data_IF_808802334684
#
_entry.id   IF_808802334684
#
_cell.length_a   1.000
_cell.length_b   1.000
_cell.length_c   1.000
_cell.angle_alpha   90.00
_cell.angle_beta   90.00
_cell.angle_gamma   90.00
#
_symmetry.space_group_name_H-M   'P 1'
#
loop_
_entity.id
_entity.type
_entity.pdbx_description
1 polymer ?
#
# COMPACT_ATOMS: atom_id res chain seq x y z
N UNK A 1 2.85 11.01 -23.78
CA UNK A 1 1.66 9.95 -23.39
C UNK A 1 1.35 10.05 -21.85
N UNK A 2 -0.15 10.27 -22.03
CA UNK A 2 -0.03 10.85 -20.35
C UNK A 2 -0.27 9.64 -19.14
N UNK A 3 0.27 9.90 -17.80
CA UNK A 3 0.61 8.72 -16.91
C UNK A 3 -1.26 8.29 -16.46
N UNK A 4 -1.34 7.16 -16.36
CA UNK A 4 -2.93 6.53 -16.10
C UNK A 4 -2.80 6.18 -14.72
N UNK A 5 -3.06 7.58 -13.75
CA UNK A 5 -2.81 7.54 -12.14
C UNK A 5 -4.00 6.29 -11.65
N UNK A 6 -3.23 5.14 -11.16
CA UNK A 6 -3.67 4.24 -10.50
C UNK A 6 -4.67 5.03 -8.76
N UNK A 7 -5.48 4.67 -9.04
CA UNK A 7 -6.13 5.15 -8.07
C UNK A 7 -6.97 3.78 -6.87
N UNK A 8 -6.78 3.87 -5.78
CA UNK A 8 -6.78 2.42 -4.89
C UNK A 8 -6.78 2.75 -3.01
N UNK A 9 -7.72 2.17 -2.62
CA UNK A 9 -7.88 2.43 -1.50
C UNK A 9 -6.96 1.54 -0.36
N UNK A 10 -5.76 1.95 0.03
CA UNK A 10 -4.36 1.34 1.06
C UNK A 10 -5.21 0.99 2.27
N UNK A 11 -5.26 -0.17 3.11
CA UNK A 11 -5.46 -0.73 4.51
C UNK A 11 -4.37 -1.14 5.44
N UNK A 12 -3.48 -0.75 5.34
CA UNK A 12 -2.27 -1.99 6.23
C UNK A 12 -1.90 -2.94 4.87
N UNK A 13 -2.86 -4.16 4.96
CA UNK A 13 -2.45 -5.42 4.47
C UNK A 13 -3.00 -4.97 3.31
N UNK A 14 -4.54 -4.65 3.10
CA UNK A 14 -5.49 -4.63 2.09
C UNK A 14 -5.57 -3.34 0.94
N UNK A 15 -5.80 -3.86 0.10
CA UNK A 15 -6.22 -2.79 -0.87
C UNK A 15 -7.55 -3.17 -1.29
N UNK A 16 -8.26 -2.33 -1.98
CA UNK A 16 -9.51 -1.96 -2.31
C UNK A 16 -9.44 -0.99 -3.96
N UNK A 17 -9.52 -0.93 -5.22
CA UNK A 17 -9.38 -0.53 -6.40
C UNK A 17 -10.94 0.21 -6.45
N UNK A 18 -10.49 1.00 -6.77
CA UNK A 18 -11.65 2.15 -7.49
C UNK A 18 -11.93 2.01 -8.84
N UNK A 19 -12.59 1.63 -9.56
CA UNK A 19 -13.11 1.59 -10.87
C UNK A 19 -12.15 3.12 -11.76
N UNK A 20 -11.64 2.72 -12.81
CA UNK A 20 -11.65 3.65 -13.96
C UNK A 20 -12.42 4.37 -14.32
N UNK A 21 -13.80 4.20 -14.31
CA UNK A 21 -15.18 4.80 -15.06
C UNK A 21 -15.26 5.43 -14.07
N UNK A 22 -15.23 5.44 -12.39
CA UNK A 22 -15.68 6.36 -11.66
C UNK A 22 -14.44 7.43 -11.16
N UNK A 23 -13.03 6.75 -11.20
CA UNK A 23 -11.80 7.40 -10.38
C UNK A 23 -11.98 8.81 -10.45
N UNK A 24 -12.20 9.33 -12.03
CA UNK A 24 -11.96 10.88 -11.77
C UNK A 24 -12.90 11.74 -11.19
N UNK A 25 -14.06 11.23 -10.30
CA UNK A 25 -14.68 11.99 -9.20
C UNK A 25 -14.08 12.60 -8.08
N UNK A 26 -12.98 11.67 -8.04
CA UNK A 26 -12.39 12.30 -6.65
C UNK A 26 -10.79 13.22 -6.80
N UNK A 27 -10.81 13.09 -7.84
CA UNK A 27 -9.46 14.10 -7.97
C UNK A 27 -9.84 15.48 -7.51
N UNK A 28 -10.89 16.14 -7.49
CA UNK A 28 -11.35 17.50 -7.12
C UNK A 28 -10.90 17.57 -5.24
N UNK A 29 -10.73 16.04 -4.87
CA UNK A 29 -10.47 15.97 -3.56
C UNK A 29 -9.61 15.65 -2.96
N UNK A 30 -8.60 15.76 -3.92
CA UNK A 30 -6.68 16.35 -3.82
C UNK A 30 -6.60 16.53 -2.27
N UNK A 31 -5.49 15.74 -1.27
CA UNK A 31 -5.11 16.23 -0.58
C UNK A 31 -6.32 16.22 0.85
N UNK A 32 -7.33 15.67 0.88
CA UNK A 32 -8.49 15.87 1.48
C UNK A 32 -9.03 14.44 1.81
N UNK A 33 -9.57 14.33 2.98
CA UNK A 33 -10.33 13.12 3.81
C UNK A 33 -11.57 13.21 3.19
N UNK A 34 -12.13 12.32 2.87
CA UNK A 34 -13.58 12.54 1.93
C UNK A 34 -14.40 11.46 2.29
N UNK A 35 -15.66 11.42 3.19
CA UNK A 35 -16.63 10.23 3.15
C UNK A 35 -17.34 10.04 1.93
N UNK A 36 -17.05 8.66 1.75
CA UNK A 36 -18.25 8.02 0.02
C UNK A 36 -18.88 7.07 0.96
N UNK A 37 -20.17 7.07 0.19
CA UNK A 37 -21.43 5.89 0.61
C UNK A 37 -21.15 5.01 -0.95
N UNK A 38 -20.52 3.76 -0.61
CA UNK A 38 -20.51 2.87 -1.91
C UNK A 38 -21.52 1.83 -2.23
N UNK A 39 -21.56 2.56 -3.43
CA UNK A 39 -23.05 2.08 -3.97
C UNK A 39 -22.86 0.38 -4.25
N UNK A 40 -21.92 0.19 -5.33
CA UNK A 40 -21.54 -0.65 -5.87
C UNK A 40 -19.92 -1.64 -5.88
N UNK A 41 -19.79 -2.89 -5.49
CA UNK A 41 -18.76 -3.35 -5.42
C UNK A 41 -18.82 -4.69 -5.96
N UNK A 42 -17.56 -4.81 -7.16
CA UNK A 42 -17.20 -6.01 -8.27
C UNK A 42 -16.46 -6.77 -7.11
N UNK A 43 -16.70 -8.09 -7.13
CA UNK A 43 -15.90 -8.53 -5.59
C UNK A 43 -15.28 -10.05 -6.44
N UNK A 44 -14.26 -10.25 -6.92
CA UNK A 44 -13.41 -11.58 -7.70
C UNK A 44 -14.14 -12.63 -6.69
N UNK A 45 -14.06 -14.35 -6.79
CA UNK A 45 -14.29 -15.37 -6.07
C UNK A 45 -12.96 -15.38 -4.90
N UNK A 46 -12.03 -14.84 -5.32
CA UNK A 46 -10.84 -14.69 -4.30
C UNK A 46 -11.23 -13.78 -3.19
N UNK A 47 -11.60 -13.85 -2.06
CA UNK A 47 -12.04 -13.28 -0.89
C UNK A 47 -11.22 -11.97 -0.70
N UNK A 48 -11.49 -10.23 -0.86
CA UNK A 48 -10.96 -9.68 0.02
C UNK A 48 -10.35 -8.43 -1.04
N UNK A 49 -9.91 -8.39 -2.35
CA UNK A 49 -9.81 -7.15 -3.18
C UNK A 49 -10.57 -6.98 -3.76
N UNK A 50 -11.66 -6.23 -3.68
CA UNK A 50 -12.39 -5.06 -4.55
C UNK A 50 -12.53 -4.01 -5.24
N UNK A 51 -13.32 -4.21 -5.95
CA UNK A 51 -13.29 -2.87 -6.89
C UNK A 51 -14.69 -2.10 -6.87
N UNK A 52 -14.93 -1.11 -6.03
CA UNK A 52 -15.61 -0.33 -6.20
C UNK A 52 -15.97 0.45 -7.60
N UNK A 53 -17.23 0.24 -8.07
CA UNK A 53 -17.81 -0.03 -9.27
C UNK A 53 -18.88 1.36 -9.28
N UNK A 54 -19.34 2.05 -8.10
CA UNK A 54 -20.23 3.26 -7.70
C UNK A 54 -20.34 3.50 -6.39
N UNK A 55 -19.72 4.95 -6.22
CA UNK A 55 -19.85 5.32 -4.90
C UNK A 55 -20.46 6.76 -5.04
N UNK A 56 -21.17 7.71 -3.80
CA UNK A 56 -21.56 8.57 -3.81
C UNK A 56 -20.61 9.76 -3.03
N UNK A 57 -20.15 10.31 -3.05
CA UNK A 57 -19.27 11.55 -2.08
C UNK A 57 -20.24 12.33 -1.73
N UNK A 58 -19.95 11.59 -0.27
CA UNK A 58 -20.87 12.50 0.92
C UNK A 58 -20.59 13.76 1.82
N UNK A 59 -18.79 13.98 1.64
CA UNK A 59 -18.44 14.90 2.33
C UNK A 59 -17.42 14.91 2.83
N UNK A 60 -16.42 15.88 3.71
CA UNK A 60 -15.37 15.55 4.31
C UNK A 60 -15.71 14.62 5.77
N UNK A 61 -14.54 13.65 5.42
CA UNK A 61 -14.52 12.79 6.77
C UNK A 61 -15.00 13.10 7.81
N UNK A 62 -16.04 12.20 9.23
CA UNK A 62 -16.23 12.99 10.25
C UNK A 62 -14.81 13.13 11.12
N UNK A 63 -14.81 14.15 11.56
CA UNK A 63 -13.57 14.40 12.53
C UNK A 63 -13.82 13.16 13.73
N UNK A 64 -12.57 11.94 13.73
CA UNK A 64 -12.67 11.03 15.23
C UNK A 64 -12.27 11.72 16.33
N UNK A 65 -13.25 12.13 17.60
CA UNK A 65 -12.89 12.35 18.53
C UNK A 65 -12.26 11.78 19.66
N UNK A 66 -11.44 10.90 18.97
CA UNK A 66 -10.36 10.09 19.62
C UNK A 66 -9.74 9.81 18.42
N UNK A 67 -8.52 10.42 18.04
CA UNK A 67 -7.85 9.52 16.51
C UNK A 67 -7.11 8.59 17.53
N UNK A 68 -7.33 7.26 16.61
CA UNK A 68 -6.17 6.28 17.06
C UNK A 68 -4.52 7.02 16.97
N UNK A 69 -3.82 5.91 17.38
CA UNK A 69 -2.56 6.46 17.41
C UNK A 69 -1.49 6.48 16.64
N UNK A 70 -2.21 6.43 15.17
CA UNK A 70 -1.82 6.64 13.91
C UNK A 70 -1.80 7.87 13.38
N UNK A 71 -1.71 9.00 14.05
CA UNK A 71 -1.74 10.71 13.39
C UNK A 71 0.24 10.39 14.06
N UNK A 72 0.22 10.03 15.00
CA UNK A 72 1.57 10.21 15.18
C UNK A 72 2.90 9.27 14.27
N UNK A 73 1.94 8.94 13.75
CA UNK A 73 3.10 7.54 13.11
C UNK A 73 3.00 8.11 11.71
N UNK A 74 4.60 7.59 10.94
CA UNK A 74 4.94 7.89 9.67
C UNK A 74 5.67 7.04 9.52
N UNK A 75 4.69 6.56 7.61
CA UNK A 75 5.63 5.54 7.44
C UNK A 75 6.44 5.86 5.97
N UNK A 76 7.65 5.25 5.66
CA UNK A 76 8.49 5.85 4.91
C UNK A 76 9.14 4.46 3.82
N UNK A 77 8.86 4.27 2.89
CA UNK A 77 9.61 3.90 1.84
C UNK A 77 10.95 4.29 1.37
N UNK A 78 12.18 4.07 1.38
CA UNK A 78 13.08 3.97 0.37
C UNK A 78 13.67 2.85 -0.21
N UNK A 79 14.09 3.22 -1.97
CA UNK A 79 14.67 1.80 -2.40
C UNK A 79 15.81 2.00 -2.00
N UNK A 80 16.27 0.94 -1.98
CA UNK A 80 17.83 0.14 -0.89
C UNK A 80 18.49 -0.80 -2.33
N UNK A 81 18.03 -0.90 -3.21
CA UNK A 81 18.71 -1.58 -4.75
C UNK A 81 19.87 -0.24 -5.70
N UNK A 82 20.83 -1.02 -5.89
CA UNK A 82 21.29 -0.65 -6.57
C UNK A 82 21.44 -1.29 -8.39
N UNK A 83 22.21 -0.30 -9.57
CA UNK A 83 21.77 -1.11 -10.72
C UNK A 83 21.79 -2.31 -10.84
N UNK A 84 22.85 -2.95 -10.03
CA UNK A 84 23.11 -4.31 -10.72
C UNK A 84 22.38 -5.24 -9.15
N UNK A 85 21.08 -4.39 -8.28
CA UNK A 85 20.65 -5.46 -7.22
C UNK A 85 19.19 -5.75 -7.32
N UNK A 86 19.36 -6.75 -6.86
CA UNK A 86 17.50 -7.32 -7.35
C UNK A 86 16.64 -6.35 -6.34
N UNK A 87 15.10 -5.92 -6.61
CA UNK A 87 14.57 -4.99 -5.92
C UNK A 87 14.23 -5.57 -4.64
N UNK A 88 15.22 -4.24 -3.58
CA UNK A 88 14.82 -4.01 -2.12
C UNK A 88 14.48 -2.64 -1.35
N UNK A 89 13.66 -2.60 -0.24
CA UNK A 89 13.64 -1.30 0.19
C UNK A 89 13.75 -1.23 1.67
N UNK A 90 13.97 -0.58 2.24
CA UNK A 90 14.24 0.10 3.23
C UNK A 90 12.56 0.87 3.97
N UNK A 91 12.21 -0.02 5.00
CA UNK A 91 10.98 0.83 5.44
C UNK A 91 11.69 1.32 6.68
N UNK A 92 10.82 2.55 6.97
CA UNK A 92 10.85 3.17 8.36
C UNK A 92 9.56 3.42 9.05
N UNK A 93 9.13 2.93 9.93
CA UNK A 93 7.78 3.41 10.89
C UNK A 93 8.60 4.55 11.68
N UNK A 94 8.30 6.06 11.87
CA UNK A 94 8.68 6.71 12.49
C UNK A 94 7.40 7.28 13.24
N UNK A 95 7.67 7.53 15.26
CA UNK A 95 6.50 8.48 15.95
C UNK A 95 7.37 9.41 16.15
N UNK A 96 6.54 10.49 15.15
CA UNK A 96 6.06 11.92 15.03
C UNK A 96 6.18 13.02 16.03
N UNK A 97 4.88 11.95 17.31
CA UNK A 97 4.20 12.11 18.07
C UNK A 97 5.36 12.92 19.43
N UNK A 98 4.40 12.74 20.63
CA UNK A 98 5.07 13.53 21.77
C UNK A 98 4.56 12.24 22.91
N UNK A 99 3.80 10.97 22.64
CA UNK A 99 3.61 10.13 23.15
C UNK A 99 4.20 8.64 22.83
N UNK A 100 4.21 7.63 23.57
CA UNK A 100 4.70 6.31 22.99
C UNK A 100 3.68 6.05 22.61
N UNK A 101 4.05 5.09 21.50
CA UNK A 101 3.05 4.81 20.59
C UNK A 101 3.11 3.01 20.73
N UNK A 102 2.41 1.80 20.08
CA UNK A 102 2.66 0.58 20.14
C UNK A 102 2.05 0.45 18.96
N UNK A 103 3.22 -0.38 17.89
CA UNK A 103 3.00 -0.72 16.41
C UNK A 103 3.30 -2.49 16.61
N UNK A 104 2.37 -2.21 15.65
CA UNK A 104 1.80 -4.06 15.56
C UNK A 104 2.48 -4.74 14.02
N UNK A 105 3.63 -5.48 13.73
CA UNK A 105 4.18 -5.79 12.50
C UNK A 105 3.46 -6.36 11.78
N UNK A 106 1.88 -7.21 11.91
CA UNK A 106 0.94 -7.92 11.69
C UNK A 106 -0.19 -6.39 10.59
N UNK A 107 0.22 -5.26 11.42
CA UNK A 107 -0.50 -4.18 10.42
C UNK A 107 0.23 -3.27 9.29
N UNK A 108 1.37 -3.44 9.12
CA UNK A 108 2.45 -3.73 8.36
C UNK A 108 2.70 -4.25 6.77
N UNK A 109 1.51 -3.49 6.31
CA UNK A 109 1.20 -4.10 4.58
C UNK A 109 2.30 -3.85 3.07
N UNK A 110 2.99 -4.15 2.87
CA UNK A 110 3.83 -3.94 1.72
C UNK A 110 2.79 -4.33 0.54
N UNK A 111 2.81 -3.57 -0.40
CA UNK A 111 1.92 -3.54 -1.77
C UNK A 111 3.20 -3.19 -2.84
N UNK A 112 2.85 -4.57 -3.76
CA UNK A 112 3.72 -4.38 -4.90
C UNK A 112 2.79 -4.24 -6.05
N UNK A 113 2.78 -3.36 -7.03
CA UNK A 113 1.93 -2.66 -8.07
C UNK A 113 2.24 -2.90 -9.62
N UNK A 114 2.37 -3.65 -10.37
CA UNK A 114 2.44 -3.91 -11.78
C UNK A 114 1.60 -4.41 -12.58
N UNK A 115 2.02 -4.36 -13.80
CA UNK A 115 1.38 -4.16 -15.02
C UNK A 115 -0.25 -5.19 -15.24
N UNK A 116 -1.29 -4.59 -14.91
CA UNK A 116 -2.56 -5.98 -14.97
C UNK A 116 -2.60 -6.38 -16.30
N UNK A 117 -2.54 -7.78 -16.36
CA UNK A 117 -2.31 -8.62 -17.90
C UNK A 117 -3.03 -9.45 -18.10
N UNK A 118 -3.35 -10.70 -18.55
CA UNK A 118 -4.17 -11.93 -18.54
C UNK A 118 -3.46 -12.94 -17.85
N UNK A 119 -1.85 -12.93 -17.57
CA UNK A 119 -2.19 -13.68 -16.49
C UNK A 119 -2.04 -13.35 -15.15
N UNK A 120 -1.91 -12.21 -14.94
CA UNK A 120 -2.54 -11.49 -13.66
C UNK A 120 -4.00 -10.77 -13.88
N UNK A 121 -4.84 -11.69 -13.45
CA UNK A 121 -5.79 -10.95 -13.20
C UNK A 121 -6.17 -11.05 -11.76
N UNK A 122 -6.27 -9.83 -11.28
CA UNK A 122 -6.77 -9.16 -10.23
C UNK A 122 -8.25 -7.86 -10.41
N UNK A 123 -8.99 -7.44 -9.22
CA UNK A 123 -10.48 -7.36 -9.64
C UNK A 123 -9.95 -5.35 -9.98
N UNK A 124 -8.40 -5.03 -10.45
CA UNK A 124 -8.61 -4.01 -11.38
C UNK A 124 -8.88 -3.85 -12.92
N UNK A 125 -9.70 -2.42 -12.94
CA UNK A 125 -10.18 -2.50 -13.97
C UNK A 125 -9.25 -1.61 -14.87
N UNK A 126 -7.85 -1.09 -14.49
CA UNK A 126 -7.13 -0.46 -14.87
C UNK A 126 -5.97 -0.88 -15.47
N UNK A 127 -5.01 -0.03 -16.07
CA UNK A 127 -3.55 -1.09 -16.55
C UNK A 127 -2.83 -1.51 -15.38
N UNK A 128 -3.02 -1.65 -14.05
CA UNK A 128 -2.15 -1.79 -12.75
C UNK A 128 -2.67 -2.51 -12.23
N UNK A 129 -2.15 -3.56 -11.56
CA UNK A 129 -2.78 -4.34 -10.14
C UNK A 129 -1.48 -4.73 -8.98
N UNK A 130 -1.90 -4.81 -8.32
CA UNK A 130 -1.83 -5.51 -7.41
C UNK A 130 -0.55 -6.96 -7.29
N UNK A 131 0.50 -6.96 -7.57
CA UNK A 131 0.98 -8.46 -7.67
C UNK A 131 1.20 -8.82 -6.40
N UNK A 132 1.97 -8.05 -5.33
CA UNK A 132 2.16 -8.42 -4.09
C UNK A 132 0.78 -7.37 -3.19
N UNK A 133 -0.35 -8.24 -1.89
CA UNK A 133 -1.14 -7.57 -1.08
C UNK A 133 -1.25 -8.56 -0.40
N UNK A 134 -1.87 -8.20 0.42
CA UNK A 134 -2.29 -8.89 1.51
C UNK A 134 -1.57 -9.78 2.79
N UNK A 135 -0.09 -9.36 2.48
CA UNK A 135 1.19 -10.14 3.03
C UNK A 135 1.33 -8.70 4.16
N UNK A 136 1.82 -9.42 5.32
CA UNK A 136 2.02 -8.42 6.19
C UNK A 136 3.91 -8.65 6.75
N UNK A 137 4.35 -7.99 7.12
CA UNK A 137 5.45 -8.19 7.85
C UNK A 137 5.98 -9.32 9.32
N UNK A 138 4.74 -9.39 9.99
CA UNK A 138 4.96 -10.53 10.68
C UNK A 138 4.59 -12.03 10.37
N UNK A 139 4.01 -12.10 8.84
CA UNK A 139 3.66 -13.18 8.05
C UNK A 139 5.27 -13.67 7.01
N UNK A 140 5.87 -12.43 6.92
CA UNK A 140 7.00 -12.89 6.15
C UNK A 140 8.04 -13.51 6.81
N UNK A 141 8.74 -14.93 5.90
CA UNK A 141 9.53 -15.02 6.36
C UNK A 141 11.37 -14.62 5.95
N UNK A 142 12.54 -15.06 6.55
CA UNK A 142 13.39 -15.04 5.40
C UNK A 142 13.91 -15.75 4.30
N UNK A 143 13.29 -16.94 4.71
CA UNK A 143 13.63 -17.73 3.63
C UNK A 143 12.52 -17.27 2.21
N UNK A 144 12.91 -17.27 1.10
CA UNK A 144 12.46 -16.92 -0.45
C UNK A 144 11.30 -17.73 -0.55
N UNK A 145 9.73 -17.72 -0.17
CA UNK A 145 8.73 -18.28 -0.54
C UNK A 145 7.80 -17.72 -1.76
N UNK A 146 8.12 -18.13 -2.69
CA UNK A 146 7.52 -17.98 -4.25
C UNK A 146 5.95 -17.99 -4.05
N UNK A 147 5.46 -16.29 -3.82
CA UNK A 147 4.14 -16.43 -3.70
C UNK A 147 3.42 -16.63 -5.18
N UNK A 148 2.65 -17.37 -5.31
CA UNK A 148 1.72 -17.61 -6.62
C UNK A 148 2.34 -18.38 -8.22
N UNK A 149 1.78 -18.92 -8.65
CA UNK A 149 2.44 -19.36 -10.24
C UNK A 149 2.84 -18.22 -11.21
N UNK A 150 3.41 -16.76 -10.58
CA UNK A 150 4.09 -15.93 -10.97
C UNK A 150 5.12 -15.86 -11.12
N UNK A 151 5.59 -16.52 -10.29
CA UNK A 151 7.31 -16.10 -9.50
C UNK A 151 7.34 -15.15 -8.97
N UNK A 152 6.69 -14.40 -8.30
CA UNK A 152 7.67 -13.56 -7.64
C UNK A 152 7.47 -13.72 -6.05
N UNK A 153 8.02 -12.94 -5.31
CA UNK A 153 8.59 -13.51 -3.71
C UNK A 153 9.14 -12.16 -3.20
N UNK A 154 8.61 -12.34 -2.04
CA UNK A 154 9.11 -11.11 -0.44
C UNK A 154 9.45 -11.59 0.67
N UNK A 155 10.51 -11.50 1.27
CA UNK A 155 11.20 -11.97 1.97
C UNK A 155 12.00 -11.21 2.72
N UNK A 156 12.79 -11.02 3.68
CA UNK A 156 12.95 -10.28 4.95
C UNK A 156 14.72 -10.39 4.07
N UNK A 157 15.07 -9.11 3.96
CA UNK A 157 16.21 -8.97 3.44
C UNK A 157 17.84 -9.23 4.12
N UNK A 158 17.16 -9.26 5.83
CA UNK A 158 18.17 -9.77 6.20
C UNK A 158 17.48 -10.34 8.01
N UNK A 159 17.84 -11.09 8.39
CA UNK A 159 16.85 -12.06 9.69
C UNK A 159 17.33 -11.45 10.67
N UNK A 160 18.48 -10.51 11.06
CA UNK A 160 18.71 -9.33 11.83
C UNK A 160 17.49 -7.91 11.74
N UNK A 161 16.96 -7.73 11.01
CA UNK A 161 16.31 -6.37 10.65
C UNK A 161 14.75 -7.01 10.68
N UNK A 162 14.77 -8.25 11.52
CA UNK A 162 13.04 -8.64 11.46
C UNK A 162 12.44 -7.73 12.63
N UNK A 163 11.50 -7.02 12.13
CA UNK A 163 10.61 -6.20 13.05
C UNK A 163 9.68 -7.02 14.13
N UNK A 164 10.06 -6.70 15.67
CA UNK A 164 9.14 -7.75 16.93
C UNK A 164 7.60 -7.69 16.36
N UNK A 165 6.78 -8.51 16.70
CA UNK A 165 5.50 -8.56 16.42
C UNK A 165 4.66 -7.40 16.68
N UNK A 166 5.44 -6.84 17.77
CA UNK A 166 4.54 -6.34 18.61
C UNK A 166 5.75 -5.03 19.72
N UNK A 167 5.39 -4.07 19.39
CA UNK A 167 6.68 -3.10 19.80
C UNK A 167 6.26 -1.80 20.45
N UNK A 168 7.14 -1.18 20.93
CA UNK A 168 7.04 0.55 21.37
C UNK A 168 7.92 1.54 20.96
N UNK A 169 7.02 2.89 20.06
CA UNK A 169 8.09 3.50 19.69
C UNK A 169 7.72 5.11 20.68
N UNK A 170 8.74 5.11 21.22
CA UNK A 170 9.24 6.19 22.01
C UNK A 170 8.46 7.52 20.87
N UNK A 171 8.41 8.60 21.38
CA UNK A 171 8.59 10.14 20.76
C UNK A 171 10.18 9.92 19.87
N UNK A 172 10.07 10.74 18.76
CA UNK A 172 11.01 10.57 17.57
C UNK A 172 11.95 9.05 17.41
N UNK A 173 11.26 7.89 17.74
CA UNK A 173 11.77 6.70 17.26
C UNK A 173 11.23 6.11 16.12
N UNK A 174 12.25 5.60 15.78
CA UNK A 174 11.52 4.58 14.50
C UNK A 174 11.81 3.05 14.63
N UNK A 175 10.85 2.13 14.36
CA UNK A 175 11.23 1.03 13.67
C UNK A 175 11.61 0.88 12.21
N UNK A 176 12.74 -0.12 12.05
CA UNK A 176 13.32 0.10 10.61
C UNK A 176 13.30 -1.51 9.99
N UNK A 177 13.17 -2.11 9.12
CA UNK A 177 13.71 -3.29 8.72
C UNK A 177 13.90 -3.15 7.19
N UNK A 178 14.29 -4.10 6.32
CA UNK A 178 14.66 -4.28 4.95
C UNK A 178 13.97 -5.78 4.32
N UNK A 179 13.07 -5.05 3.24
CA UNK A 179 12.47 -6.30 2.48
C UNK A 179 13.66 -6.08 1.22
N UNK A 180 13.13 -7.49 0.19
CA UNK A 180 13.51 -7.75 -0.80
C UNK A 180 12.28 -8.42 -1.64
N UNK A 181 12.25 -8.37 -3.15
CA UNK A 181 11.92 -8.77 -3.76
C UNK A 181 12.76 -9.62 -4.94
N UNK A 182 11.52 -10.59 -5.66
CA UNK A 182 11.73 -11.21 -6.90
C UNK A 182 10.49 -10.93 -7.96
N UNK A 183 11.00 -9.98 -8.52
CA UNK A 183 9.58 -9.39 -9.49
C UNK A 183 9.90 -10.10 -10.68
N UNK A 184 8.87 -10.05 -11.76
CA UNK A 184 9.01 -10.29 -13.41
C UNK A 184 9.09 -8.71 -13.58
N UNK A 185 9.59 -8.70 -14.70
CA UNK A 185 10.03 -7.61 -15.60
C UNK A 185 9.31 -6.66 -16.26
N UNK A 186 9.71 -5.11 -16.04
CA UNK A 186 8.70 -4.29 -16.35
C UNK A 186 8.38 -3.39 -14.80
N UNK A 187 7.67 -2.03 -15.11
CA UNK A 187 7.20 -1.26 -14.66
C UNK A 187 6.55 -1.83 -13.33
N UNK A 188 7.17 -1.76 -11.84
CA UNK A 188 6.36 -1.32 -10.53
C UNK A 188 6.15 -0.22 -9.78
N UNK A 189 5.80 -0.54 -8.59
CA UNK A 189 5.51 0.74 -7.84
C UNK A 189 4.89 0.26 -6.79
N UNK A 190 5.91 0.21 -5.63
CA UNK A 190 6.11 -0.10 -4.44
C UNK A 190 5.52 1.10 -3.09
N UNK A 191 4.56 0.55 -2.63
CA UNK A 191 3.99 1.36 -1.33
C UNK A 191 4.23 0.31 -0.05
N UNK A 192 3.82 1.07 0.82
CA UNK A 192 3.41 0.08 2.04
C UNK A 192 2.42 1.31 2.74
N UNK A 193 1.31 0.06 3.25
CA UNK A 193 0.21 0.55 4.18
C UNK A 193 0.81 0.18 5.74
N UNK A 194 0.31 1.38 6.70
CA UNK A 194 -0.20 1.12 8.34
C UNK A 194 -1.36 0.84 8.36
N UNK A 195 -2.18 -0.15 9.96
CA UNK A 195 -3.62 0.04 10.19
C UNK A 195 -4.63 -0.31 9.15
N UNK A 196 -5.57 -0.05 9.83
CA UNK A 196 -6.73 -0.02 8.53
C UNK A 196 -7.51 -2.03 8.36
N UNK A 197 -7.19 -2.60 8.79
CA UNK A 197 -8.11 -3.96 8.79
C UNK A 197 -9.81 -3.25 8.04
N UNK A 198 -10.09 -4.40 8.38
CA UNK A 198 -11.67 -4.31 7.10
C UNK A 198 -12.45 -3.57 8.60
N UNK A 199 -12.15 -3.22 9.58
CA UNK A 199 -13.36 -2.59 10.40
C UNK A 199 -12.79 -1.19 11.30
N UNK A 200 -11.37 -0.93 10.93
CA UNK A 200 -10.38 0.16 11.47
C UNK A 200 -10.71 1.35 10.77
N UNK A 201 -10.70 2.36 11.10
CA UNK A 201 -11.47 3.67 10.96
C UNK A 201 -10.34 4.60 10.00
N UNK A 202 -8.80 3.91 10.19
CA UNK A 202 -7.64 4.82 9.75
C UNK A 202 -6.82 4.24 9.41
N UNK A 203 -5.84 4.58 8.12
CA UNK A 203 -4.95 3.71 8.39
C UNK A 203 -3.94 4.93 7.39
N UNK A 204 -2.21 4.21 7.75
CA UNK A 204 -1.24 5.47 7.12
C UNK A 204 -0.87 4.46 5.77
N UNK A 205 0.17 5.42 4.85
CA UNK A 205 0.99 4.84 4.20
C UNK A 205 2.22 5.25 3.86
N UNK A 206 2.61 5.16 3.49
CA UNK A 206 4.65 5.67 2.64
C UNK A 206 4.39 6.56 1.40
N UNK A 207 5.17 6.96 0.82
CA UNK A 207 5.38 7.59 -0.02
C UNK A 207 5.70 6.09 -1.28
N UNK A 208 5.17 6.44 -2.27
CA UNK A 208 5.48 5.45 -3.47
C UNK A 208 6.61 5.45 -4.21
N UNK A 209 7.51 4.76 -4.21
CA UNK A 209 8.44 3.92 -5.51
C UNK A 209 8.10 3.42 -6.82
N UNK A 210 8.62 4.34 -7.60
CA UNK A 210 8.36 4.11 -8.92
C UNK A 210 9.50 3.29 -9.69
N UNK A 211 9.93 2.17 -10.06
CA UNK A 211 10.99 1.26 -10.80
C UNK A 211 10.93 0.57 -11.63
N UNK A 212 11.91 0.22 -12.25
CA UNK A 212 11.60 -1.24 -13.57
C UNK A 212 12.61 -2.19 -12.99
N UNK A 213 12.08 -3.15 -13.54
CA UNK A 213 12.94 -4.72 -13.03
C UNK A 213 13.00 -5.33 -14.65
N UNK A 214 14.51 -5.24 -15.26
CA UNK A 214 14.96 -5.74 -16.35
C UNK A 214 14.25 -7.21 -16.55
N UNK A 215 14.96 -7.91 -17.35
CA UNK A 215 15.18 -9.28 -17.31
C UNK A 215 15.65 -10.28 -17.07
N UNK A 216 16.68 -9.49 -16.26
CA UNK A 216 17.81 -10.08 -15.46
C UNK A 216 17.16 -10.49 -13.81
N UNK A 217 16.11 -9.26 -13.72
CA UNK A 217 15.57 -9.41 -12.19
C UNK A 217 16.39 -8.09 -11.65
N UNK A 218 17.02 -6.94 -12.39
CA UNK A 218 17.77 -5.71 -11.74
C UNK A 218 16.81 -4.87 -11.75
N UNK A 219 16.37 -4.22 -11.04
CA UNK A 219 15.71 -2.82 -10.45
C UNK A 219 16.54 -1.77 -10.49
N UNK A 220 16.14 -0.53 -11.36
CA UNK A 220 16.70 0.93 -11.65
C UNK A 220 15.28 1.87 -11.18
N UNK A 221 15.58 2.84 -10.33
CA UNK A 221 14.72 3.54 -10.48
C UNK A 221 13.85 4.70 -11.57
N UNK A 222 12.86 4.47 -11.43
CA UNK A 222 11.96 5.15 -12.84
C UNK A 222 12.49 6.94 -13.23
N UNK A 223 13.24 7.16 -14.02
CA UNK A 223 13.33 8.42 -14.57
C UNK A 223 12.47 9.36 -14.85
N UNK A 224 11.14 9.22 -14.75
CA UNK A 224 10.10 9.82 -14.69
C UNK A 224 9.01 9.33 -13.65
N UNK A 225 8.74 10.35 -13.20
CA UNK A 225 7.59 10.02 -11.85
C UNK A 225 6.60 9.89 -12.31
N UNK A 226 5.79 8.61 -12.19
CA UNK A 226 4.40 8.17 -12.31
C UNK A 226 4.36 8.34 -11.09
N UNK A 227 3.38 9.70 -11.16
CA UNK A 227 2.28 10.37 -9.67
C UNK A 227 1.24 9.18 -9.77
N UNK A 228 1.10 8.36 -8.74
CA UNK A 228 -0.05 6.99 -8.01
C UNK A 228 -0.85 7.82 -7.22
N UNK A 229 -1.83 8.50 -7.41
CA UNK A 229 -2.61 9.01 -6.23
C UNK A 229 -2.89 7.99 -5.28
N UNK A 230 -2.50 7.42 -4.74
CA UNK A 230 -3.01 6.39 -3.18
C UNK A 230 -4.00 7.08 -2.82
N UNK A 231 -5.35 6.30 -2.91
CA UNK A 231 -6.57 7.13 -1.70
C UNK A 231 -6.25 6.15 -0.68
N UNK A 232 -6.34 6.63 0.76
CA UNK A 232 -6.43 6.45 2.12
C UNK A 232 -7.80 6.05 2.52
N UNK A 233 -8.26 4.50 2.89
CA UNK A 233 -9.21 4.33 3.52
C UNK A 233 -10.13 4.49 4.99
N UNK A 234 -10.92 5.21 5.26
CA UNK A 234 -11.44 4.34 6.88
C UNK A 234 -12.84 3.86 6.61
N UNK A 235 -13.07 3.01 7.47
CA UNK A 235 -13.84 2.06 7.22
C UNK A 235 -14.59 2.63 8.71
N UNK A 236 -15.49 2.87 8.71
CA UNK A 236 -16.36 2.74 9.59
C UNK A 236 -17.78 1.79 9.40
N UNK A 237 -18.17 1.00 10.05
CA UNK A 237 -19.28 0.18 9.75
C UNK A 237 -20.60 1.11 9.14
N UNK A 238 -20.10 0.52 7.68
CA UNK A 238 -21.10 0.72 6.81
C UNK A 238 -20.72 2.44 5.68
N UNK A 239 -19.06 2.56 5.75
CA UNK A 239 -19.14 4.44 5.52
C UNK A 239 -17.56 4.45 4.80
N UNK A 240 -17.05 4.65 4.11
CA UNK A 240 -15.63 4.59 3.22
C UNK A 240 -15.42 5.83 3.78
N UNK A 241 -13.83 6.36 4.03
CA UNK A 241 -13.92 7.79 3.83
C UNK A 241 -12.40 7.85 2.96
N UNK A 242 -11.90 8.55 1.95
CA UNK A 242 -10.88 8.95 1.14
C UNK A 242 -9.88 10.44 1.53
N UNK A 243 -8.64 9.71 1.43
CA UNK A 243 -7.58 10.93 1.55
C UNK A 243 -6.85 10.97 0.45
N UNK A 244 -6.61 11.91 -0.74
CA UNK A 244 -5.30 11.47 -1.67
C UNK A 244 -3.83 12.28 -1.12
N UNK A 245 -2.79 11.50 -1.30
CA UNK A 245 -1.92 11.62 -0.82
C UNK A 245 -0.95 12.40 -2.02
N UNK A 246 -0.22 13.52 -2.43
CA UNK A 246 0.62 13.97 -3.55
C UNK A 246 1.53 13.41 -3.86
#
# INVERSE_FOLDING_TARGET
>A
MTVRTLAFLLSGPYITYISVCVKNELRPYAGKAMQVDVLSVFRPQNPGDALIWEYKVIGPAPVIDHPPSLDSLELIAQSDFSIIGAPAFRLEIRNTGNKPVEVFSAEIGPAMLGKNSDTVRGPSDGSSVAWITRVDLALLSSEKSEWNKLGYSLYYADSREVLPKRFFLQPSQSGKTRIAFKLPSGQSQFIVGYGGGVHAGKSVASNAVSFDVNDDGLATLATSVSTTECLYVYAGASRCVLSLQK
#
